data_IF_671893669936
#
_entry.id   IF_671893669936
#
_cell.length_a   1.000
_cell.length_b   1.000
_cell.length_c   1.000
_cell.angle_alpha   90.00
_cell.angle_beta   90.00
_cell.angle_gamma   90.00
#
_symmetry.space_group_name_H-M   'P 1'
#
loop_
_entity.id
_entity.type
_entity.pdbx_description
1 polymer ?
#
# COMPACT_ATOMS: atom_id res chain seq x y z
N UNK A 1 -5.90 32.46 -23.95
CA UNK A 1 -6.07 32.34 -22.95
C UNK A 1 -5.60 30.63 -23.05
N UNK A 2 -4.64 30.21 -22.92
CA UNK A 2 -4.30 28.29 -23.16
C UNK A 2 -4.49 28.15 -22.02
N UNK A 3 -5.40 27.18 -21.57
CA UNK A 3 -5.79 26.42 -20.66
C UNK A 3 -4.40 25.29 -20.21
N UNK A 4 -3.49 25.92 -19.20
CA UNK A 4 -2.52 24.92 -18.45
C UNK A 4 -3.40 23.28 -18.31
N UNK A 5 -3.39 22.61 -19.14
CA UNK A 5 -4.17 20.84 -18.99
C UNK A 5 -2.77 20.49 -17.63
N UNK A 6 -3.26 20.85 -16.27
CA UNK A 6 -2.96 20.25 -15.29
C UNK A 6 -2.41 18.50 -15.61
N UNK A 7 -1.07 17.92 -15.77
CA UNK A 7 -1.06 16.85 -16.04
C UNK A 7 -1.49 15.72 -14.94
N UNK A 8 -2.10 15.35 -15.07
CA UNK A 8 -2.96 14.10 -14.10
C UNK A 8 -1.42 13.23 -13.67
N UNK A 9 -1.44 13.31 -12.73
CA UNK A 9 -0.12 12.23 -12.03
C UNK A 9 -0.80 10.88 -12.32
N UNK A 10 0.00 10.26 -12.45
CA UNK A 10 -0.22 8.26 -12.31
C UNK A 10 -0.30 7.83 -10.74
N UNK A 11 -0.88 6.79 -10.62
CA UNK A 11 -0.97 6.23 -9.39
C UNK A 11 0.45 5.65 -8.75
N UNK A 12 1.63 5.50 -9.86
CA UNK A 12 3.11 5.03 -9.79
C UNK A 12 3.67 6.76 -9.19
N UNK A 13 3.13 7.60 -9.83
CA UNK A 13 4.05 8.98 -9.06
C UNK A 13 3.21 9.46 -7.62
N UNK A 14 2.03 9.27 -8.08
CA UNK A 14 1.21 9.47 -6.72
C UNK A 14 2.07 9.14 -5.11
N UNK A 15 2.49 7.73 -5.59
CA UNK A 15 2.73 7.10 -4.26
C UNK A 15 3.91 6.97 -4.07
N UNK A 16 5.14 7.30 -5.06
CA UNK A 16 5.78 7.91 -5.20
C UNK A 16 6.33 9.36 -4.12
N UNK A 17 5.47 10.27 -4.38
CA UNK A 17 5.54 11.09 -3.84
C UNK A 17 5.39 11.08 -2.31
N UNK A 18 4.37 10.49 -1.78
CA UNK A 18 3.77 9.90 -0.78
C UNK A 18 4.87 9.17 0.28
N UNK A 19 5.81 8.40 -0.40
CA UNK A 19 6.90 7.69 -0.03
C UNK A 19 8.28 8.95 -0.06
N UNK A 20 8.04 9.61 -0.89
CA UNK A 20 9.07 10.60 -0.73
C UNK A 20 8.81 11.72 0.70
N UNK A 21 7.65 11.93 1.05
CA UNK A 21 7.44 13.06 1.83
C UNK A 21 7.79 12.57 3.11
N UNK A 22 7.19 10.95 3.50
CA UNK A 22 7.70 9.80 4.08
C UNK A 22 9.31 9.76 4.65
N UNK A 23 9.82 9.68 3.71
CA UNK A 23 11.81 9.70 3.79
C UNK A 23 12.15 10.83 4.39
N UNK A 24 11.62 11.86 3.32
CA UNK A 24 11.84 13.73 4.32
C UNK A 24 11.61 13.95 5.51
N UNK A 25 10.28 13.55 5.66
CA UNK A 25 10.27 13.55 7.30
C UNK A 25 10.69 12.81 8.22
N UNK A 26 11.30 11.63 8.09
CA UNK A 26 11.96 11.21 8.87
C UNK A 26 13.88 11.35 8.50
N UNK A 27 13.66 12.14 7.88
CA UNK A 27 15.78 13.05 7.67
C UNK A 27 15.97 13.93 8.80
N UNK A 28 14.23 14.45 9.35
CA UNK A 28 14.87 15.56 10.18
C UNK A 28 14.60 14.86 11.77
N UNK A 29 14.33 13.65 12.08
CA UNK A 29 14.30 13.25 13.27
C UNK A 29 15.78 12.52 13.51
N UNK A 30 15.77 12.03 15.01
CA UNK A 30 16.94 11.28 15.15
C UNK A 30 17.29 10.22 14.97
N UNK A 31 16.33 9.45 14.36
CA UNK A 31 16.14 7.93 13.22
C UNK A 31 16.89 8.49 12.39
N UNK A 32 16.58 9.32 11.77
CA UNK A 32 17.05 9.46 9.63
C UNK A 32 15.92 8.65 9.09
N UNK A 33 15.51 7.10 9.56
CA UNK A 33 14.86 6.11 8.66
C UNK A 33 13.90 6.10 9.50
N UNK A 34 12.42 5.77 8.79
CA UNK A 34 11.87 4.53 9.44
C UNK A 34 12.13 3.30 9.54
N UNK A 35 11.59 2.59 10.81
CA UNK A 35 11.95 1.47 11.36
C UNK A 35 11.04 0.35 10.85
N UNK A 36 11.71 -0.80 10.84
CA UNK A 36 10.58 -2.05 10.74
C UNK A 36 11.17 -3.21 11.27
N UNK A 37 10.70 -4.26 11.90
CA UNK A 37 11.13 -5.82 12.77
C UNK A 37 12.18 -6.26 11.27
N UNK A 38 12.83 -6.56 11.37
CA UNK A 38 13.97 -7.96 10.66
C UNK A 38 12.74 -8.76 10.35
N UNK A 39 12.25 -8.95 9.23
CA UNK A 39 11.72 -10.38 9.16
C UNK A 39 12.40 -11.41 8.01
N UNK A 40 12.77 -12.85 8.72
CA UNK A 40 12.86 -14.12 7.47
C UNK A 40 12.36 -14.11 6.41
N UNK A 41 10.89 -13.50 6.53
CA UNK A 41 10.30 -13.77 5.47
C UNK A 41 10.70 -12.88 3.74
N UNK A 42 11.42 -11.61 4.07
CA UNK A 42 11.75 -10.74 3.54
C UNK A 42 13.28 -10.90 2.75
N UNK A 43 12.61 -10.30 1.46
CA UNK A 43 14.37 -10.19 0.57
C UNK A 43 15.15 -8.69 1.82
N UNK A 44 16.66 -9.26 2.13
CA UNK A 44 17.31 -7.92 2.99
C UNK A 44 17.68 -6.54 2.12
N UNK A 45 16.92 -5.97 0.54
CA UNK A 45 17.12 -4.76 0.13
C UNK A 45 16.49 -4.06 0.40
N UNK A 46 15.08 -4.06 1.16
CA UNK A 46 14.88 -2.79 1.77
C UNK A 46 15.54 -2.42 2.83
N UNK A 47 15.91 -3.13 3.62
CA UNK A 47 16.84 -3.04 4.80
C UNK A 47 18.28 -1.94 4.82
N UNK A 48 18.34 -0.93 5.61
CA UNK A 48 19.84 -0.22 5.81
C UNK A 48 20.32 -0.65 7.16
N UNK A 49 21.69 -1.86 7.11
CA UNK A 49 22.00 -1.81 8.15
C UNK A 49 22.12 -3.20 8.52
N UNK A 50 22.39 -3.45 9.96
CA UNK A 50 21.91 -4.71 10.66
C UNK A 50 20.82 -4.09 11.67
N UNK A 51 20.01 -4.75 12.52
CA UNK A 51 19.30 -4.71 13.02
C UNK A 51 19.41 -4.40 14.43
N UNK A 52 18.80 -3.48 15.17
CA UNK A 52 19.25 -2.91 16.49
C UNK A 52 19.14 -4.13 18.00
N UNK A 53 19.48 -3.50 19.23
CA UNK A 53 19.08 -4.62 20.16
C UNK A 53 18.24 -5.32 20.18
N UNK A 54 17.08 -4.78 20.12
CA UNK A 54 15.83 -4.88 19.81
C UNK A 54 14.86 -5.60 18.55
N UNK A 55 16.15 -5.81 17.83
CA UNK A 55 15.45 -6.66 16.14
C UNK A 55 15.27 -5.73 15.48
N UNK A 56 15.42 -4.38 14.94
CA UNK A 56 14.17 -3.34 14.37
C UNK A 56 15.15 -3.28 13.56
N UNK A 57 15.19 -2.86 12.12
CA UNK A 57 16.05 -2.23 11.30
C UNK A 57 15.47 -1.27 10.80
N UNK A 58 16.79 -0.39 10.34
CA UNK A 58 16.40 1.26 9.42
C UNK A 58 15.76 0.52 8.21
N UNK A 59 14.80 1.00 7.24
CA UNK A 59 14.47 0.80 5.53
C UNK A 59 14.21 1.83 5.13
N UNK A 60 14.01 1.52 3.57
CA UNK A 60 13.54 2.67 2.31
C UNK A 60 12.97 2.32 1.31
N UNK A 61 11.96 2.77 0.92
CA UNK A 61 11.22 2.19 -0.02
C UNK A 61 11.99 2.17 -1.22
N UNK A 62 11.66 1.06 -2.51
CA UNK A 62 12.44 0.98 -3.86
C UNK A 62 10.93 0.18 -4.76
N UNK A 63 12.24 1.04 -5.50
CA UNK A 63 11.33 1.03 -6.89
C UNK A 63 11.54 -0.11 -7.70
N UNK A 64 10.57 -1.08 -8.02
CA UNK A 64 9.90 -2.26 -8.60
C UNK A 64 11.16 -2.60 -9.66
N UNK A 65 12.36 -3.21 -9.49
CA UNK A 65 12.67 -3.29 -11.25
C UNK A 65 11.80 -4.09 -11.91
N UNK A 66 10.98 -5.20 -11.60
CA UNK A 66 9.90 -5.68 -11.97
C UNK A 66 9.15 -6.46 -11.53
N UNK A 67 7.70 -6.47 -12.57
CA UNK A 67 5.92 -6.43 -11.41
C UNK A 67 5.80 -7.76 -12.23
N UNK A 68 6.50 -8.75 -12.44
CA UNK A 68 6.19 -10.31 -13.05
C UNK A 68 5.58 -11.45 -11.73
N UNK A 69 6.20 -11.33 -10.99
CA UNK A 69 6.07 -11.61 -9.44
C UNK A 69 4.15 -11.63 -9.25
N UNK A 70 4.59 -10.36 -8.81
CA UNK A 70 3.17 -9.73 -7.87
C UNK A 70 2.01 -9.78 -9.56
N UNK A 71 2.12 -10.12 -10.58
CA UNK A 71 1.19 -10.13 -11.68
C UNK A 71 0.78 -11.45 -12.10
N UNK A 72 2.25 -12.13 -12.08
CA UNK A 72 2.15 -13.85 -11.67
C UNK A 72 0.83 -13.93 -10.18
N UNK A 73 0.81 -13.40 -9.34
CA UNK A 73 -0.09 -13.97 -8.02
C UNK A 73 -1.32 -13.34 -8.39
N UNK A 74 -1.12 -12.42 -8.96
CA UNK A 74 -2.59 -12.18 -9.35
C UNK A 74 -3.35 -12.73 -10.73
N UNK A 75 -2.47 -13.17 -11.33
CA UNK A 75 -3.36 -13.57 -12.56
C UNK A 75 -4.00 -15.49 -11.88
N UNK A 76 -2.69 -16.16 -11.45
CA UNK A 76 -3.11 -17.48 -10.46
C UNK A 76 -4.47 -17.11 -9.39
N UNK A 77 -4.65 -16.06 -9.31
CA UNK A 77 -6.18 -15.74 -8.55
C UNK A 77 -7.29 -15.47 -9.25
N UNK A 78 -6.52 -15.41 -10.30
CA UNK A 78 -8.16 -14.85 -11.66
C UNK A 78 -8.59 -13.85 -11.46
N UNK A 79 -7.98 -12.54 -11.03
CA UNK A 79 -7.91 -11.37 -10.59
C UNK A 79 -8.30 -9.92 -11.88
N UNK A 80 -9.00 -10.10 -12.56
CA UNK A 80 -9.45 -8.76 -12.83
C UNK A 80 -9.13 -7.11 -12.46
N UNK A 81 -7.74 -7.00 -12.68
CA UNK A 81 -8.00 -5.42 -11.81
C UNK A 81 -7.75 -4.31 -13.32
N UNK A 82 -7.58 -3.36 -12.37
CA UNK A 82 -7.32 -2.11 -13.21
C UNK A 82 -6.05 -1.40 -13.66
N UNK A 83 -5.26 -0.90 -14.06
CA UNK A 83 -4.19 -0.04 -14.35
C UNK A 83 -3.88 0.49 -13.36
N UNK A 84 -4.62 0.96 -12.07
CA UNK A 84 -4.28 1.73 -11.01
C UNK A 84 -4.07 0.72 -10.24
N UNK A 85 -5.04 -0.01 -9.94
CA UNK A 85 -4.35 -1.05 -8.70
C UNK A 85 -2.79 -2.34 -9.29
N UNK A 86 -2.77 -2.13 -10.53
CA UNK A 86 -1.66 -2.79 -10.91
C UNK A 86 -0.54 -1.78 -10.94
N UNK A 87 -0.47 -0.35 -11.04
CA UNK A 87 0.47 0.52 -10.66
C UNK A 87 1.10 0.59 -9.06
N UNK A 88 0.00 0.50 -8.30
CA UNK A 88 -0.30 0.65 -6.60
C UNK A 88 0.62 -0.28 -6.57
N UNK A 89 0.79 -1.91 -6.75
CA UNK A 89 1.48 -2.77 -6.40
C UNK A 89 2.43 -3.39 -7.24
N UNK A 90 2.80 -2.44 -8.29
CA UNK A 90 3.72 -2.95 -8.96
C UNK A 90 5.05 -2.03 -9.04
N UNK A 91 4.98 -0.60 -8.49
CA UNK A 91 5.93 0.01 -8.50
C UNK A 91 6.86 0.46 -7.50
N UNK A 92 6.43 -0.21 -6.32
CA UNK A 92 7.20 -0.05 -5.27
C UNK A 92 7.58 -1.14 -4.44
N UNK A 93 8.72 -1.51 -3.59
CA UNK A 93 8.58 -2.15 -1.95
C UNK A 93 8.66 -1.14 -1.07
N UNK A 94 8.00 -1.51 0.06
CA UNK A 94 7.95 -0.51 1.19
C UNK A 94 7.50 -1.35 2.19
N UNK A 95 7.59 -1.11 3.31
CA UNK A 95 7.07 -1.71 4.81
C UNK A 95 6.16 -0.86 5.40
N UNK A 96 5.43 -1.36 6.47
CA UNK A 96 4.13 -0.73 6.50
C UNK A 96 4.36 0.86 7.34
N UNK A 97 3.29 1.65 7.11
CA UNK A 97 3.66 3.13 7.64
C UNK A 97 1.88 3.86 7.70
N UNK A 98 2.16 4.78 8.72
CA UNK A 98 0.90 5.46 9.02
C UNK A 98 0.80 7.03 8.31
N UNK A 99 -0.81 6.49 7.52
CA UNK A 99 -0.58 7.98 6.89
C UNK A 99 -1.70 8.91 7.41
N UNK A 100 -1.95 9.96 7.73
CA UNK A 100 -3.85 11.15 7.70
C UNK A 100 -4.35 11.05 6.31
N UNK A 101 -5.46 10.70 6.21
CA UNK A 101 -5.96 10.63 4.67
C UNK A 101 -7.29 11.36 5.35
N UNK A 102 -7.64 13.07 4.83
CA UNK A 102 -8.82 13.48 5.93
C UNK A 102 -9.07 13.68 7.56
N UNK A 103 -9.87 13.20 7.61
CA UNK A 103 -10.02 12.54 9.18
C UNK A 103 -9.84 11.31 9.79
N UNK A 104 -8.99 10.24 8.92
CA UNK A 104 -8.99 9.36 9.41
C UNK A 104 -7.29 9.19 9.64
N UNK A 105 -6.74 8.68 10.42
CA UNK A 105 -5.45 8.06 10.72
C UNK A 105 -5.37 6.50 9.93
N UNK A 106 -4.34 6.03 9.32
CA UNK A 106 -4.75 4.71 8.53
C UNK A 106 -3.08 4.47 8.38
N UNK A 107 -2.82 2.88 9.19
CA UNK A 107 -2.17 2.14 8.66
C UNK A 107 -1.37 1.45 7.49
N UNK A 108 -0.93 1.68 6.44
CA UNK A 108 -1.13 1.34 5.39
C UNK A 108 -0.25 -0.40 5.32
N UNK A 109 -0.63 -0.95 4.09
CA UNK A 109 0.25 -2.63 4.20
C UNK A 109 1.04 -2.40 3.68
N UNK A 110 2.00 -3.38 3.98
CA UNK A 110 3.66 -3.48 3.30
C UNK A 110 3.43 -3.93 1.82
N UNK A 111 4.37 -3.77 0.91
CA UNK A 111 4.19 -4.31 -0.38
C UNK A 111 5.98 -4.85 -0.15
N UNK A 112 6.53 -5.83 0.41
CA UNK A 112 7.39 -6.31 0.46
C UNK A 112 8.02 -7.83 -0.92
N UNK A 113 9.31 -7.27 -1.05
CA UNK A 113 9.93 -9.02 -1.81
C UNK A 113 10.32 -9.80 -0.88
N UNK A 114 9.94 -10.82 -1.13
CA UNK A 114 10.25 -12.02 -0.81
C UNK A 114 9.32 -13.36 -0.13
N UNK A 115 9.93 -14.79 -0.49
CA UNK A 115 9.00 -15.68 0.11
C UNK A 115 7.44 -15.46 -0.95
N UNK A 116 7.68 -15.25 -2.58
CA UNK A 116 6.68 -15.38 -3.82
C UNK A 116 5.79 -14.25 -3.31
N UNK A 117 5.85 -13.14 -2.49
CA UNK A 117 4.58 -12.49 -1.84
C UNK A 117 3.22 -13.04 -1.21
N UNK A 118 3.98 -14.11 0.03
CA UNK A 118 3.00 -15.06 0.36
C UNK A 118 1.93 -13.83 1.52
N UNK A 119 2.56 -12.91 2.05
CA UNK A 119 1.62 -12.44 2.85
C UNK A 119 0.48 -11.29 1.62
N UNK A 120 0.90 -10.95 0.38
CA UNK A 120 -0.05 -10.13 -0.44
C UNK A 120 -1.40 -11.25 -1.12
N UNK A 121 -0.65 -12.22 -1.22
CA UNK A 121 -1.47 -13.98 -2.00
C UNK A 121 -2.67 -14.00 -0.56
N UNK A 122 -2.12 -14.21 0.84
CA UNK A 122 -2.95 -14.24 1.56
C UNK A 122 -3.91 -12.97 2.16
N UNK A 123 -3.55 -11.70 1.99
CA UNK A 123 -4.56 -10.69 1.96
C UNK A 123 -5.49 -10.96 1.00
N UNK A 124 -5.20 -11.08 -0.57
CA UNK A 124 -5.95 -11.38 -1.03
C UNK A 124 -7.31 -12.30 -1.17
N UNK A 125 -6.35 -13.49 -1.24
CA UNK A 125 -7.08 -14.49 -0.61
C UNK A 125 -8.35 -14.38 0.60
N UNK A 126 -8.21 -13.73 1.46
CA UNK A 126 -9.15 -13.17 2.82
C UNK A 126 -10.63 -12.79 2.08
N UNK A 127 -10.20 -11.68 0.79
CA UNK A 127 -11.03 -11.02 0.26
C UNK A 127 -12.03 -12.12 -0.85
N UNK A 128 -11.85 -13.36 -0.76
CA UNK A 128 -12.44 -14.11 -1.25
C UNK A 128 -13.65 -14.21 -1.70
N UNK A 129 -14.82 -13.72 -2.25
CA UNK A 129 -16.06 -14.00 -2.12
C UNK A 129 -16.57 -15.27 -2.28
N UNK A 130 -17.26 -15.87 -1.22
CA UNK A 130 -17.70 -17.29 -1.17
C UNK A 130 -18.33 -17.53 -2.20
N UNK A 131 -19.63 -16.79 -2.38
CA UNK A 131 -20.32 -17.15 -3.71
C UNK A 131 -19.98 -17.67 -5.27
N UNK A 132 -18.78 -16.31 -5.66
CA UNK A 132 -18.42 -16.85 -6.51
C UNK A 132 -17.45 -17.07 -6.76
N UNK A 133 -17.01 -17.24 -5.93
CA UNK A 133 -15.20 -17.17 -6.20
C UNK A 133 -14.24 -16.20 -6.60
N UNK A 134 -14.56 -14.72 -6.65
CA UNK A 134 -14.07 -13.97 -7.35
C UNK A 134 -13.28 -13.18 -5.89
N UNK A 135 -12.15 -12.39 -6.29
CA UNK A 135 -11.83 -11.73 -5.44
C UNK A 135 -12.40 -9.99 -6.36
N UNK A 136 -12.96 -9.01 -5.30
CA UNK A 136 -13.32 -8.00 -5.77
C UNK A 136 -13.11 -6.72 -4.82
N UNK A 137 -12.23 -7.15 -3.84
CA UNK A 137 -11.92 -6.01 -3.03
C UNK A 137 -10.36 -6.45 -3.01
N UNK A 138 -9.37 -6.34 -2.18
CA UNK A 138 -8.06 -5.52 -2.00
C UNK A 138 -7.37 -5.00 -1.26
N UNK A 139 -7.07 -5.46 0.46
CA UNK A 139 -6.91 -4.62 1.46
C UNK A 139 -5.60 -3.99 1.11
N UNK A 140 -5.49 -2.75 1.32
CA UNK A 140 -4.71 -1.89 1.38
C UNK A 140 -4.11 -1.18 2.58
N UNK A 141 -4.55 -1.57 3.33
CA UNK A 141 -4.55 -0.60 4.55
C UNK A 141 -5.37 -0.75 6.21
N UNK A 142 -5.44 -0.66 7.08
CA UNK A 142 -6.66 -0.71 8.29
C UNK A 142 -6.88 1.01 8.99
N UNK A 143 -7.43 1.45 9.11
CA UNK A 143 -7.99 2.50 9.71
C UNK A 143 -7.89 2.17 11.28
N UNK A 144 -7.15 3.47 12.06
CA UNK A 144 -6.81 2.81 13.11
C UNK A 144 -8.08 3.11 14.56
N UNK A 145 -8.91 4.20 13.86
CA UNK A 145 -10.12 4.57 15.22
C UNK A 145 -11.04 3.23 15.77
N UNK A 146 -11.64 2.85 14.08
CA UNK A 146 -12.25 1.76 14.84
C UNK A 146 -11.89 0.33 14.17
N UNK A 147 -11.17 0.19 13.29
CA UNK A 147 -10.01 -1.54 12.99
C UNK A 147 -10.83 -1.65 11.36
N UNK A 148 -11.42 -0.50 10.95
CA UNK A 148 -12.54 -0.90 9.24
C UNK A 148 -11.02 -1.29 8.35
N UNK A 149 -10.83 -2.28 7.72
CA UNK A 149 -10.03 -2.36 6.56
C UNK A 149 -10.29 -1.63 5.65
N UNK A 150 -9.02 -0.72 5.26
CA UNK A 150 -8.86 0.09 3.93
C UNK A 150 -8.95 -0.81 2.78
N UNK A 151 -10.01 -1.17 1.64
CA UNK A 151 -9.66 -1.76 1.03
C UNK A 151 -9.89 -0.90 -0.74
N UNK A 152 -9.22 -1.69 -1.93
CA UNK A 152 -9.71 -1.00 -3.27
C UNK A 152 -10.37 -1.42 -3.99
N UNK A 153 -11.29 -1.34 -4.75
CA UNK A 153 -12.15 -1.97 -5.84
C UNK A 153 -11.24 -2.62 -6.78
N UNK A 154 -11.07 -4.24 -7.32
CA UNK A 154 -10.52 -4.18 -7.92
C UNK A 154 -10.46 -3.67 -9.45
N UNK A 155 -11.45 -3.34 -10.11
CA UNK A 155 -11.96 -3.28 -11.33
C UNK A 155 -11.86 -1.13 -11.35
N UNK A 156 -11.83 -0.55 -10.73
CA UNK A 156 -12.44 0.82 -10.90
C UNK A 156 -11.22 1.13 -9.62
N UNK A 157 -10.48 1.18 -8.93
CA UNK A 157 -9.60 1.27 -8.24
C UNK A 157 -10.33 2.02 -6.97
N UNK A 158 -11.74 2.35 -6.89
CA UNK A 158 -12.44 3.48 -5.65
C UNK A 158 -11.91 2.51 -4.44
N UNK A 159 -11.66 3.60 -3.61
CA UNK A 159 -11.15 3.22 -2.44
C UNK A 159 -12.09 3.04 -1.04
N UNK A 160 -12.68 2.66 -0.92
CA UNK A 160 -13.08 2.28 0.62
C UNK A 160 -12.57 2.12 2.06
N UNK A 161 -13.70 1.93 3.04
CA UNK A 161 -13.78 1.28 4.49
C UNK A 161 -15.04 0.31 4.57
N UNK A 162 -14.00 -0.49 5.04
CA UNK A 162 -14.42 -1.95 5.01
C UNK A 162 -15.17 -2.36 6.32
N UNK A 163 -15.77 -2.92 7.38
CA UNK A 163 -16.59 -2.97 7.76
C UNK A 163 -17.07 -4.59 7.96
N UNK A 164 -15.99 -5.43 8.68
CA UNK A 164 -16.20 -6.86 8.31
C UNK A 164 -16.96 -7.75 9.10
N UNK A 165 -17.47 -6.53 10.60
CA UNK A 165 -18.62 -7.59 11.27
C UNK A 165 -20.00 -7.50 10.48
N UNK A 166 -20.30 -6.40 10.06
CA UNK A 166 -21.50 -6.45 9.43
C UNK A 166 -21.45 -6.18 7.66
N UNK A 167 -20.84 -6.15 7.06
CA UNK A 167 -19.99 -6.54 6.31
C UNK A 167 -20.16 -5.06 5.29
N UNK A 168 -20.74 -3.92 5.65
CA UNK A 168 -20.63 -2.52 4.81
C UNK A 168 -19.48 -1.83 4.54
N UNK A 169 -20.12 -1.17 3.66
CA UNK A 169 -19.14 0.03 2.67
C UNK A 169 -19.13 1.01 2.97
N UNK A 170 -18.07 2.04 2.88
CA UNK A 170 -17.87 3.60 2.87
C UNK A 170 -16.80 3.76 1.60
N UNK A 171 -17.44 4.35 0.72
CA UNK A 171 -16.04 5.08 -0.15
C UNK A 171 -15.66 6.47 0.19
N UNK A 172 -14.09 6.45 0.54
CA UNK A 172 -13.87 7.32 1.19
C UNK A 172 -13.08 8.26 0.12
N UNK A 173 -12.71 7.55 -1.64
CA UNK A 173 -11.70 8.17 -2.28
C UNK A 173 -12.52 7.77 -3.67
N UNK A 174 -12.58 8.62 -4.89
CA UNK A 174 -13.24 8.14 -6.10
C UNK A 174 -12.27 7.32 -6.86
N UNK A 175 -10.64 7.09 -6.21
CA UNK A 175 -9.98 6.12 -7.07
C UNK A 175 -8.63 6.12 -6.02
N UNK A 176 -7.28 5.48 -6.53
CA UNK A 176 -6.21 5.66 -5.81
C UNK A 176 -5.19 6.35 -5.90
N UNK A 177 -5.39 7.01 -7.21
CA UNK A 177 -4.78 8.42 -7.42
C UNK A 177 -5.36 9.34 -6.49
N UNK A 178 -6.63 9.61 -6.54
CA UNK A 178 -7.11 11.00 -5.38
C UNK A 178 -6.78 10.15 -3.85
N UNK A 179 -6.75 9.51 -3.30
CA UNK A 179 -6.40 8.91 -2.14
C UNK A 179 -5.01 9.08 -1.52
N UNK A 180 -3.78 8.61 -2.81
CA UNK A 180 -2.44 8.89 -2.31
C UNK A 180 -2.15 10.32 -3.09
N UNK A 181 -2.73 11.14 -3.51
CA UNK A 181 -2.25 12.39 -3.60
C UNK A 181 -2.79 13.53 -2.15
N UNK A 182 -3.84 12.86 -1.88
CA UNK A 182 -4.86 13.65 -0.23
C UNK A 182 -4.24 12.93 0.74
N UNK A 183 -3.30 11.87 1.02
CA UNK A 183 -2.83 11.33 2.38
C UNK A 183 -0.98 12.43 2.35
N UNK A 184 -1.19 11.96 3.42
CA UNK A 184 -0.13 12.38 4.30
C UNK A 184 0.94 11.66 5.36
N UNK A 185 1.95 11.37 5.15
CA UNK A 185 2.21 10.57 6.08
C UNK A 185 2.90 10.69 7.61
N UNK A 186 2.50 10.23 8.43
CA UNK A 186 2.80 10.18 9.68
C UNK A 186 4.10 10.03 10.11
N UNK A 187 4.84 10.30 10.56
CA UNK A 187 6.58 10.58 10.94
C UNK A 187 6.26 10.22 12.70
N UNK A 188 6.61 8.87 13.00
CA UNK A 188 6.66 8.95 14.99
C UNK A 188 7.98 9.14 14.81
#
# INVERSE_FOLDING_TARGET
MEKCEEKTMTVKEELGNLLEKLMKGYEITSEGYPLSPRRKDVDPILYIGEPDTSGWCKWRPLEQASNEEILSVMDKLNIEISQDVVQYFTSYYFFNFDIKFKSYVMGINDIAPGDKHKRLKMGLESFRDNRDGKIKLIPIGMEEGIGHSVVVEVKTGIVKLFDSENGKMRKIAPGLQEFLKNSEPIVM
#
